data_IF_864819073923
#
_entry.id   IF_864819073923
#
_cell.length_a   1.000
_cell.length_b   1.000
_cell.length_c   1.000
_cell.angle_alpha   90.00
_cell.angle_beta   90.00
_cell.angle_gamma   90.00
#
_symmetry.space_group_name_H-M   'P 1'
#
loop_
_entity.id
_entity.type
_entity.pdbx_description
1 polymer ?
#
# COMPACT_ATOMS: atom_id res chain seq x y z
N UNK A 1 -19.42 21.16 -16.45
CA UNK A 1 -19.65 19.92 -17.06
C UNK A 1 -17.93 19.10 -16.76
N UNK A 2 -17.38 19.93 -16.61
CA UNK A 2 -15.21 18.85 -16.54
C UNK A 2 -15.21 18.58 -15.33
N UNK A 3 -16.15 19.25 -14.08
CA UNK A 3 -15.97 19.00 -12.60
C UNK A 3 -16.02 17.17 -12.34
N UNK A 4 -17.02 16.52 -13.00
CA UNK A 4 -17.34 15.01 -12.47
C UNK A 4 -16.78 14.27 -14.10
N UNK A 5 -16.26 14.67 -14.53
CA UNK A 5 -15.24 13.37 -15.21
C UNK A 5 -13.33 13.41 -14.85
N UNK A 6 -13.29 14.27 -13.90
CA UNK A 6 -12.01 14.35 -13.43
C UNK A 6 -12.11 13.63 -11.65
N UNK A 7 -13.00 13.94 -11.55
CA UNK A 7 -13.95 13.35 -9.83
C UNK A 7 -13.67 11.62 -10.21
N UNK A 8 -14.73 11.54 -11.36
CA UNK A 8 -14.26 9.71 -11.75
C UNK A 8 -13.03 9.20 -12.27
N UNK A 9 -12.39 9.81 -12.90
CA UNK A 9 -10.70 9.48 -12.97
C UNK A 9 -10.32 9.17 -11.74
N UNK A 10 -9.95 10.15 -10.68
CA UNK A 10 -9.55 10.02 -9.44
C UNK A 10 -10.42 8.87 -8.75
N UNK A 11 -11.44 8.61 -8.39
CA UNK A 11 -12.01 7.61 -7.68
C UNK A 11 -11.54 6.01 -8.72
N UNK A 12 -11.65 5.96 -9.97
CA UNK A 12 -11.12 4.86 -10.97
C UNK A 12 -9.76 4.57 -10.53
N UNK A 13 -8.91 5.96 -10.91
CA UNK A 13 -7.15 5.99 -10.05
C UNK A 13 -6.72 5.39 -8.90
N UNK A 14 -7.36 5.95 -8.15
CA UNK A 14 -7.43 5.32 -6.77
C UNK A 14 -8.47 4.23 -6.44
N UNK A 15 -8.67 3.22 -6.88
CA UNK A 15 -9.32 1.78 -6.40
C UNK A 15 -8.19 1.06 -7.13
N UNK A 16 -7.77 1.34 -8.48
CA UNK A 16 -6.90 0.86 -9.02
C UNK A 16 -5.42 0.39 -7.98
N UNK A 17 -4.97 1.79 -8.05
CA UNK A 17 -3.51 1.44 -7.13
C UNK A 17 -3.66 0.91 -5.86
N UNK A 18 -5.05 0.93 -5.27
CA UNK A 18 -5.22 0.38 -3.98
C UNK A 18 -5.59 -0.82 -4.20
N UNK A 19 -6.48 -1.71 -5.33
CA UNK A 19 -6.09 -3.05 -5.22
C UNK A 19 -4.61 -3.90 -5.76
N UNK A 20 -4.18 -2.95 -6.68
CA UNK A 20 -2.67 -3.51 -6.98
C UNK A 20 -1.88 -3.57 -5.99
N UNK A 21 -1.75 -2.15 -5.66
CA UNK A 21 -0.86 -2.09 -3.98
C UNK A 21 -0.89 -3.15 -2.79
N UNK A 22 -2.29 -3.57 -2.19
CA UNK A 22 -2.69 -4.79 -1.92
C UNK A 22 -2.46 -5.48 -2.57
N UNK A 23 -2.96 -5.98 -3.80
CA UNK A 23 -2.53 -7.60 -4.21
C UNK A 23 -1.28 -8.01 -4.11
N UNK A 24 0.12 -6.69 -4.43
CA UNK A 24 0.99 -6.73 -4.73
C UNK A 24 1.75 -7.34 -2.86
N UNK A 25 1.30 -6.43 -1.74
CA UNK A 25 1.61 -6.43 -0.76
C UNK A 25 0.89 -7.90 -0.21
N UNK A 26 0.09 -8.38 -0.50
CA UNK A 26 -0.72 -9.86 -0.02
C UNK A 26 0.42 -10.89 -0.71
N UNK A 27 0.48 -10.79 -1.87
CA UNK A 27 1.75 -11.69 -2.27
C UNK A 27 2.72 -11.85 -2.08
N UNK A 28 2.88 -10.81 -1.30
CA UNK A 28 5.11 -10.48 -1.05
C UNK A 28 5.80 -10.24 -2.44
N UNK A 29 5.40 -9.26 -3.57
CA UNK A 29 5.59 -9.19 -4.83
C UNK A 29 6.35 -7.55 -4.41
N UNK A 30 7.59 -8.05 -4.75
CA UNK A 30 8.40 -6.43 -4.02
C UNK A 30 8.01 -6.12 -2.90
N UNK A 31 8.24 -6.62 -1.81
CA UNK A 31 7.28 -6.85 -0.64
C UNK A 31 7.50 -5.44 -0.02
N UNK A 32 8.74 -5.06 0.03
CA UNK A 32 9.60 -3.84 0.84
C UNK A 32 9.19 -2.38 0.41
N UNK A 33 9.10 -2.64 -0.97
CA UNK A 33 8.83 -1.72 -2.16
C UNK A 33 7.01 -1.25 -1.67
N UNK A 34 7.13 -2.16 -2.20
CA UNK A 34 4.82 -2.94 -1.94
C UNK A 34 4.56 -1.90 -0.25
N UNK A 35 5.32 -2.48 0.53
CA UNK A 35 4.82 -2.06 1.83
C UNK A 35 5.34 -0.69 1.69
N UNK A 36 6.11 0.00 1.33
CA UNK A 36 6.19 1.09 1.99
C UNK A 36 5.35 2.18 0.76
N UNK A 37 5.19 2.19 -0.13
CA UNK A 37 4.33 2.79 -1.52
C UNK A 37 2.89 2.66 -0.45
N UNK A 38 2.47 1.53 -0.14
CA UNK A 38 1.24 1.03 0.10
C UNK A 38 0.54 1.92 1.24
N UNK A 39 1.61 2.17 2.11
CA UNK A 39 2.04 2.78 3.47
C UNK A 39 1.68 4.51 3.33
N UNK A 40 2.53 4.59 2.71
CA UNK A 40 2.44 6.24 1.77
C UNK A 40 1.53 6.41 1.50
N UNK A 41 0.57 5.60 0.11
CA UNK A 41 -0.84 5.61 -0.31
C UNK A 41 -1.84 6.06 0.72
N UNK A 42 -1.86 5.42 1.72
CA UNK A 42 -2.85 5.13 2.67
C UNK A 42 -2.68 6.55 3.49
N UNK A 43 -1.34 7.28 4.04
CA UNK A 43 -1.29 8.46 4.77
C UNK A 43 -1.53 9.39 3.69
N UNK A 44 -1.46 9.56 2.64
CA UNK A 44 -1.88 10.44 1.86
C UNK A 44 -2.84 10.94 1.55
N UNK A 45 -3.83 9.40 1.02
CA UNK A 45 -5.29 9.70 1.25
C UNK A 45 -6.31 9.66 2.65
N UNK A 46 -5.10 9.12 3.53
CA UNK A 46 -6.08 9.86 4.87
C UNK A 46 -5.99 11.36 4.91
N UNK A 47 -4.52 12.10 5.08
CA UNK A 47 -4.37 12.93 4.51
C UNK A 47 -5.65 14.57 3.72
N UNK A 48 -5.26 13.61 2.40
CA UNK A 48 -6.73 14.54 1.23
C UNK A 48 -7.52 14.18 1.39
N UNK A 49 -8.00 12.88 2.23
CA UNK A 49 -9.41 12.14 2.27
C UNK A 49 -10.41 13.07 3.04
N UNK A 50 -9.86 14.46 3.83
CA UNK A 50 -10.13 14.79 4.99
C UNK A 50 -10.71 13.95 6.08
N UNK A 51 -9.94 12.83 6.15
CA UNK A 51 -10.64 12.19 7.62
C UNK A 51 -9.70 12.77 8.72
N UNK A 52 -8.86 13.00 8.67
CA UNK A 52 -8.04 14.13 10.15
C UNK A 52 -9.07 15.15 10.25
N UNK A 53 -10.30 15.60 9.67
CA UNK A 53 -10.90 16.70 9.96
C UNK A 53 -11.95 15.85 10.33
N UNK A 54 -12.22 14.61 10.22
CA UNK A 54 -13.90 14.02 10.74
C UNK A 54 -13.54 13.32 12.20
N UNK A 55 -12.43 13.31 12.50
CA UNK A 55 -12.05 12.31 14.10
C UNK A 55 -10.99 11.24 14.33
N UNK A 56 -11.20 11.02 15.04
CA UNK A 56 -9.95 9.74 15.38
C UNK A 56 -11.44 8.90 15.12
N UNK A 57 -12.14 8.51 15.86
CA UNK A 57 -13.61 6.74 15.30
C UNK A 57 -13.45 6.96 14.45
N UNK A 58 -13.21 5.39 14.12
CA UNK A 58 -13.77 5.34 12.21
C UNK A 58 -15.09 4.75 11.95
N UNK A 59 -15.48 4.72 13.37
CA UNK A 59 -17.27 4.18 12.88
C UNK A 59 -17.99 5.83 13.07
N UNK A 60 -17.21 6.54 13.22
CA UNK A 60 -18.12 7.80 12.70
C UNK A 60 -18.38 7.69 11.31
N UNK A 61 -19.44 8.83 11.31
CA UNK A 61 -20.57 9.20 10.12
C UNK A 61 -19.53 9.75 9.19
N UNK A 62 -18.77 9.14 7.99
CA UNK A 62 -17.80 9.82 7.28
C UNK A 62 -16.57 9.05 7.36
N UNK A 63 -16.16 8.15 8.72
CA UNK A 63 -15.31 7.31 8.89
C UNK A 63 -14.13 8.62 9.55
N UNK A 64 -12.85 7.77 10.36
CA UNK A 64 -12.20 8.28 10.91
C UNK A 64 -10.78 7.83 11.04
N UNK A 65 -9.75 8.59 10.89
CA UNK A 65 -8.37 8.67 10.40
C UNK A 65 -7.54 7.33 11.40
N UNK A 66 -8.19 6.92 12.55
CA UNK A 66 -7.87 5.72 12.95
C UNK A 66 -7.49 4.56 12.21
N UNK A 67 -8.73 4.29 11.54
CA UNK A 67 -8.46 2.61 10.74
C UNK A 67 -7.46 3.00 9.68
N UNK A 68 -7.22 4.20 8.74
CA UNK A 68 -6.09 4.17 7.75
C UNK A 68 -4.45 4.15 8.12
N UNK A 69 -4.73 4.46 9.22
CA UNK A 69 -3.36 5.09 9.84
C UNK A 69 -2.96 3.69 11.02
N UNK A 70 -3.99 2.63 11.31
CA UNK A 70 -3.34 2.02 11.70
C UNK A 70 -3.01 0.87 10.93
N UNK A 71 -3.64 0.84 9.88
CA UNK A 71 -2.96 -0.26 8.73
C UNK A 71 -1.76 0.45 8.01
N UNK A 72 -1.73 1.44 7.87
CA UNK A 72 -0.39 2.34 7.58
C UNK A 72 0.54 1.91 8.62
N UNK A 73 0.63 1.85 9.70
CA UNK A 73 1.54 1.37 10.80
C UNK A 73 2.11 -0.31 10.78
N UNK A 74 0.95 -0.98 9.98
CA UNK A 74 1.19 -2.45 9.82
C UNK A 74 1.47 -2.54 8.97
N UNK A 75 1.31 -1.92 7.52
CA UNK A 75 2.09 -2.57 6.26
C UNK A 75 3.41 -1.58 6.47
N UNK A 76 3.92 -0.52 6.91
CA UNK A 76 5.12 0.24 7.12
C UNK A 76 6.22 -0.98 7.58
N UNK A 77 5.42 -1.65 8.94
CA UNK A 77 6.02 -2.22 9.91
C UNK A 77 6.84 -3.96 8.53
N UNK A 78 6.28 -4.20 7.55
CA UNK A 78 7.06 -5.25 6.43
C UNK A 78 8.22 -4.47 5.72
N UNK A 79 8.30 -3.45 5.85
CA UNK A 79 9.07 -2.45 4.96
C UNK A 79 10.54 -3.06 5.94
N UNK A 80 10.49 -3.04 6.99
CA UNK A 80 11.58 -3.58 8.05
C UNK A 80 11.59 -4.90 8.10
N UNK A 81 10.79 -5.70 8.29
CA UNK A 81 10.44 -6.63 9.04
C UNK A 81 10.36 -7.91 8.12
N UNK A 82 11.83 -8.56 7.58
CA UNK A 82 10.93 -9.56 7.10
C UNK A 82 10.18 -10.81 7.55
N UNK A 83 8.86 -11.11 6.58
CA UNK A 83 8.08 -11.97 6.75
C UNK A 83 8.50 -13.75 7.38
N UNK A 84 8.06 -14.47 8.35
CA UNK A 84 8.72 -15.40 8.39
C UNK A 84 7.85 -16.84 7.59
N UNK A 85 7.09 -16.64 6.76
CA UNK A 85 6.17 -17.61 6.13
C UNK A 85 6.41 -17.84 4.70
N UNK A 86 6.23 -16.72 3.64
CA UNK A 86 6.62 -17.19 2.47
C UNK A 86 6.14 -15.64 1.53
N UNK A 87 6.81 -15.21 0.42
CA UNK A 87 6.84 -14.15 -0.59
C UNK A 87 7.12 -14.62 -1.73
N UNK A 88 6.75 -13.97 -2.80
CA UNK A 88 6.65 -14.42 -3.67
C UNK A 88 8.04 -14.01 -4.23
N UNK A 89 8.60 -12.88 -3.68
CA UNK A 89 10.31 -12.42 -3.65
C UNK A 89 11.07 -13.53 -3.15
N UNK A 90 11.06 -14.45 -2.37
CA UNK A 90 12.15 -15.23 -1.91
C UNK A 90 11.68 -16.76 -2.59
N UNK A 91 10.22 -17.08 -3.31
CA UNK A 91 10.50 -18.22 -4.25
C UNK A 91 11.37 -17.96 -5.33
N UNK A 92 10.89 -16.19 -5.97
CA UNK A 92 11.86 -15.95 -7.22
C UNK A 92 13.42 -15.97 -7.04
N UNK A 93 13.99 -15.89 -5.96
CA UNK A 93 15.40 -15.79 -5.61
C UNK A 93 15.97 -16.89 -5.30
N UNK A 94 14.97 -18.05 -4.57
CA UNK A 94 14.96 -19.55 -4.41
C UNK A 94 15.18 -20.36 -5.97
N UNK A 95 13.96 -20.11 -6.94
CA UNK A 95 14.36 -20.63 -8.25
C UNK A 95 15.50 -20.45 -9.58
N UNK A 96 15.46 -19.11 -9.61
CA UNK A 96 15.56 -18.20 -9.96
C UNK A 96 16.73 -17.66 -10.39
N UNK A 97 17.67 -17.68 -11.33
CA UNK A 97 18.96 -16.97 -11.36
C UNK A 97 18.64 -15.52 -12.32
N UNK A 98 18.05 -14.48 -11.16
CA UNK A 98 18.39 -13.13 -11.76
C UNK A 98 19.47 -12.61 -11.88
N UNK A 99 19.38 -11.28 -12.52
CA UNK A 99 19.96 -10.09 -12.64
C UNK A 99 20.32 -9.46 -11.50
N UNK A 100 21.95 -8.83 -11.01
CA UNK A 100 21.77 -8.57 -10.08
C UNK A 100 21.49 -7.32 -9.37
N UNK A 101 20.54 -6.44 -10.33
CA UNK A 101 19.90 -5.19 -10.29
C UNK A 101 18.26 -5.96 -9.44
N UNK A 102 18.23 -6.73 -10.14
CA UNK A 102 16.88 -7.18 -9.73
C UNK A 102 16.81 -7.85 -8.28
N UNK A 103 17.67 -8.49 -7.82
CA UNK A 103 17.76 -8.91 -6.87
C UNK A 103 18.21 -7.96 -5.68
N UNK A 104 19.53 -7.26 -6.36
CA UNK A 104 19.16 -5.49 -5.19
C UNK A 104 17.86 -5.52 -5.40
N UNK A 105 16.92 -5.10 -5.66
CA UNK A 105 15.68 -4.45 -5.82
C UNK A 105 14.73 -5.54 -4.85
N UNK A 106 14.73 -6.64 -4.73
CA UNK A 106 13.89 -7.32 -4.18
C UNK A 106 14.60 -7.62 -2.47
N UNK A 107 15.80 -7.65 -2.39
CA UNK A 107 16.75 -7.66 -1.34
C UNK A 107 16.54 -5.87 -0.52
N UNK A 108 16.29 -5.79 -1.13
CA UNK A 108 16.37 -3.89 -0.64
C UNK A 108 15.09 -3.55 0.36
#
# INVERSE_FOLDING_TARGET
>A
MSRSYTATFFVYFAGIVEFLGSLAFSCGIFLRLSSAGLALYLLIATFLGHHFSLGFIWANRGGGWEFPVLWCVIILSFTVIKPMLFTIDEYILKNFKLLKFLKKIIEF
#
